data_IF_164414284335
#
_entry.id   IF_164414284335
#
_cell.length_a   1.000
_cell.length_b   1.000
_cell.length_c   1.000
_cell.angle_alpha   90.00
_cell.angle_beta   90.00
_cell.angle_gamma   90.00
#
_symmetry.space_group_name_H-M   'P 1'
#
loop_
_entity.id
_entity.type
_entity.pdbx_description
1 polymer ?
#
# COMPACT_ATOMS: atom_id res chain seq x y z
N UNK A 1 -2.13 2.28 -18.30
CA UNK A 1 -3.14 2.99 -17.90
C UNK A 1 -2.95 4.33 -16.69
N UNK A 2 -2.56 5.68 -16.92
CA UNK A 2 -2.61 6.28 -16.37
C UNK A 2 -3.54 6.44 -14.76
N UNK A 3 -4.91 5.90 -15.16
CA UNK A 3 -5.98 6.19 -14.11
C UNK A 3 -5.63 4.96 -13.23
N UNK A 4 -5.30 3.54 -13.89
CA UNK A 4 -5.34 2.52 -12.72
C UNK A 4 -4.28 2.64 -11.76
N UNK A 5 -3.23 3.06 -12.21
CA UNK A 5 -2.42 3.78 -10.90
C UNK A 5 -2.66 3.92 -9.87
N UNK A 6 -3.24 5.04 -10.08
CA UNK A 6 -4.27 6.05 -9.28
C UNK A 6 -5.31 5.52 -8.52
N UNK A 7 -6.35 4.86 -8.57
CA UNK A 7 -7.47 3.95 -8.61
C UNK A 7 -7.04 2.94 -7.96
N UNK A 8 -6.17 1.99 -7.84
CA UNK A 8 -5.10 0.91 -6.80
C UNK A 8 -4.71 1.51 -5.59
N UNK A 9 -3.61 2.70 -5.65
CA UNK A 9 -3.38 3.40 -4.90
C UNK A 9 -4.80 3.67 -3.51
N UNK A 10 -5.83 4.51 -4.35
CA UNK A 10 -6.80 5.52 -3.61
C UNK A 10 -7.59 3.79 -3.32
N UNK A 11 -7.62 3.01 -3.68
CA UNK A 11 -8.12 1.28 -2.87
C UNK A 11 -7.66 1.26 -2.13
N UNK A 12 -6.36 1.18 -2.28
CA UNK A 12 -5.23 0.40 -0.92
C UNK A 12 -5.10 1.29 0.27
N UNK A 13 -5.44 2.85 0.30
CA UNK A 13 -5.65 3.52 1.36
C UNK A 13 -6.80 3.64 2.33
N UNK A 14 -8.08 3.09 1.15
CA UNK A 14 -9.22 3.00 2.14
C UNK A 14 -9.22 1.53 2.96
N UNK A 15 -8.71 0.75 2.51
CA UNK A 15 -8.25 -0.90 2.84
C UNK A 15 -7.58 -0.60 4.13
N UNK A 16 -6.50 0.09 3.57
CA UNK A 16 -5.67 0.28 4.85
C UNK A 16 -6.32 1.22 6.40
N UNK A 17 -7.27 2.29 5.83
CA UNK A 17 -8.10 2.94 6.75
C UNK A 17 -9.36 2.09 7.75
N UNK A 18 -9.94 1.06 6.65
CA UNK A 18 -10.41 -0.02 7.32
C UNK A 18 -10.15 -1.19 8.44
N UNK A 19 -8.71 -1.19 7.88
CA UNK A 19 -8.08 -2.33 8.68
C UNK A 19 -7.67 -1.45 9.73
N UNK A 20 -7.31 -0.28 10.31
CA UNK A 20 -7.05 0.86 11.33
C UNK A 20 -8.39 0.82 12.17
N UNK A 21 -9.32 1.11 11.68
CA UNK A 21 -11.14 0.49 12.83
C UNK A 21 -11.42 -0.40 12.95
N UNK A 22 -10.81 -1.43 11.91
CA UNK A 22 -11.51 -2.79 12.18
C UNK A 22 -10.98 -4.42 12.49
N UNK A 23 -9.53 -3.85 12.10
CA UNK A 23 -8.13 -4.62 12.62
C UNK A 23 -8.38 -6.21 12.02
N UNK A 24 -8.83 -5.80 10.94
CA UNK A 24 -9.28 -7.00 9.58
C UNK A 24 -7.74 -7.27 8.63
N UNK A 25 -7.00 -8.34 9.17
CA UNK A 25 -6.04 -8.32 8.50
C UNK A 25 -6.03 -8.76 7.08
N UNK A 26 -6.67 -9.30 6.48
CA UNK A 26 -7.30 -9.48 4.81
C UNK A 26 -7.72 -7.89 4.28
N UNK A 27 -8.21 -6.92 5.04
CA UNK A 27 -8.17 -5.49 4.16
C UNK A 27 -6.28 -5.21 4.27
N UNK A 28 -5.62 -5.11 4.92
CA UNK A 28 -4.70 -4.56 5.21
C UNK A 28 -3.39 -5.57 4.11
N UNK A 29 -3.06 -6.79 3.97
CA UNK A 29 -2.85 -7.41 3.57
C UNK A 29 -3.53 -6.94 1.64
N UNK A 30 -4.70 -6.94 1.08
CA UNK A 30 -4.98 -6.74 0.11
C UNK A 30 -4.65 -4.93 -0.22
N UNK A 31 -4.47 -4.38 0.70
CA UNK A 31 -3.82 -2.55 0.87
C UNK A 31 -2.19 -3.10 -0.27
N UNK A 32 -1.80 -3.22 0.97
CA UNK A 32 -0.19 -3.96 0.58
C UNK A 32 0.05 -4.48 -0.94
N UNK A 33 -1.08 -5.36 -1.49
CA UNK A 33 -1.23 -6.07 -2.47
C UNK A 33 -1.16 -4.66 -3.64
N UNK A 34 -2.57 -3.98 -3.51
CA UNK A 34 -2.77 -3.26 -4.27
C UNK A 34 -1.75 -1.86 -4.51
N UNK A 35 -0.95 -1.50 -3.24
CA UNK A 35 -0.12 -0.45 -3.33
C UNK A 35 1.26 -1.24 -4.07
N UNK A 36 1.21 -2.36 -4.15
CA UNK A 36 2.73 -2.75 -4.69
C UNK A 36 2.07 -2.67 -6.38
N UNK A 37 1.14 -2.93 -6.78
CA UNK A 37 0.28 -3.16 -8.08
C UNK A 37 0.26 -1.53 -8.75
N UNK A 38 -0.19 -0.52 -7.45
CA UNK A 38 0.01 0.60 -7.87
C UNK A 38 1.35 1.43 -8.53
N UNK A 39 2.58 0.79 -7.79
CA UNK A 39 3.77 1.43 -7.71
C UNK A 39 4.00 0.36 -8.96
N UNK A 40 3.88 -0.92 -10.02
CA UNK A 40 4.36 -1.00 -11.03
C UNK A 40 3.67 -1.00 -12.34
N UNK A 41 2.62 -0.37 -11.64
CA UNK A 41 1.84 0.21 -13.16
C UNK A 41 2.38 1.94 -13.33
N UNK A 42 3.35 2.50 -12.68
CA UNK A 42 3.69 3.83 -12.25
C UNK A 42 4.95 3.91 -13.42
N UNK A 43 5.30 4.73 -14.44
CA UNK A 43 6.56 4.69 -14.56
C UNK A 43 7.53 5.21 -14.05
N UNK A 44 8.70 5.03 -14.08
CA UNK A 44 9.97 5.63 -13.25
C UNK A 44 9.81 7.35 -13.75
N UNK A 45 9.84 8.33 -12.89
CA UNK A 45 10.32 9.51 -13.04
C UNK A 45 8.73 9.96 -12.99
N UNK A 46 7.68 9.38 -13.29
CA UNK A 46 6.42 9.90 -12.82
C UNK A 46 6.17 10.60 -11.66
N UNK A 47 5.71 11.66 -11.65
CA UNK A 47 5.43 12.73 -10.14
C UNK A 47 4.53 11.85 -9.05
N UNK A 48 3.93 10.82 -9.43
CA UNK A 48 2.64 10.45 -8.34
C UNK A 48 3.67 9.23 -7.94
N UNK A 49 4.74 8.75 -8.59
CA UNK A 49 5.11 7.95 -7.77
C UNK A 49 5.83 7.57 -6.29
N UNK A 50 6.55 8.49 -5.97
CA UNK A 50 6.65 9.27 -4.24
C UNK A 50 5.94 8.78 -3.68
N UNK A 51 4.74 9.17 -4.15
CA UNK A 51 2.92 9.59 -3.63
C UNK A 51 2.81 7.47 -3.10
N UNK A 52 3.08 6.61 -4.18
CA UNK A 52 2.18 5.60 -4.15
C UNK A 52 3.70 4.63 -3.30
N UNK A 53 4.78 4.74 -3.62
CA UNK A 53 5.86 4.43 -2.38
C UNK A 53 5.53 5.01 -1.12
N UNK A 54 5.40 6.12 -0.56
CA UNK A 54 5.01 6.22 -0.01
C UNK A 54 3.61 5.46 1.44
N UNK A 55 2.85 5.13 0.10
CA UNK A 55 1.53 4.25 0.68
C UNK A 55 1.72 3.15 1.10
N UNK A 56 2.14 2.18 -0.16
CA UNK A 56 3.08 1.28 0.42
C UNK A 56 3.88 0.60 1.39
N UNK A 57 4.74 1.74 1.54
CA UNK A 57 5.20 1.82 2.84
C UNK A 57 4.89 1.92 4.50
N UNK A 58 4.00 2.89 4.29
CA UNK A 58 2.58 2.91 5.16
C UNK A 58 2.00 1.69 5.42
N UNK A 59 1.45 0.61 5.06
CA UNK A 59 0.82 -0.40 4.86
C UNK A 59 2.01 -1.42 5.13
N UNK A 60 3.09 -1.67 5.03
CA UNK A 60 3.81 -2.03 5.49
C UNK A 60 4.02 -2.13 6.96
N UNK A 61 4.81 -0.72 6.97
CA UNK A 61 4.73 -0.43 8.69
C UNK A 61 3.37 -1.04 9.63
N UNK A 62 2.39 -0.72 9.23
CA UNK A 62 0.88 -0.87 9.74
C UNK A 62 1.25 -2.64 10.11
N UNK A 63 1.30 -3.47 9.26
CA UNK A 63 1.83 -4.89 8.54
C UNK A 63 3.01 -5.34 10.11
N UNK A 64 3.93 -4.59 9.96
CA UNK A 64 4.92 -4.98 11.21
C UNK A 64 4.28 -4.76 12.44
N UNK A 65 4.18 -3.34 12.81
CA UNK A 65 3.23 -2.77 13.96
C UNK A 65 2.22 -3.82 14.83
N UNK A 66 1.79 -4.69 14.05
CA UNK A 66 0.89 -5.99 14.00
C UNK A 66 1.63 -7.14 14.11
N UNK A 67 1.76 -7.96 13.29
CA UNK A 67 2.91 -9.06 13.95
C UNK A 67 4.35 -8.78 14.03
N UNK A 68 5.00 -8.16 14.15
CA UNK A 68 6.38 -8.07 13.96
C UNK A 68 7.44 -8.33 13.17
N UNK A 69 7.17 -8.61 11.86
CA UNK A 69 7.64 -9.07 10.88
C UNK A 69 8.73 -8.29 10.13
N UNK A 70 10.00 -8.56 10.96
CA UNK A 70 10.80 -7.55 10.28
C UNK A 70 11.26 -7.48 8.61
N UNK A 71 10.93 -8.19 7.67
CA UNK A 71 10.73 -8.32 6.11
C UNK A 71 9.96 -7.30 5.67
N UNK A 72 9.09 -6.76 6.55
CA UNK A 72 8.54 -5.67 6.17
C UNK A 72 8.78 -4.42 6.13
N UNK A 73 10.07 -4.29 7.02
CA UNK A 73 10.59 -3.15 7.04
C UNK A 73 12.18 -2.86 5.91
N UNK A 74 11.77 -4.18 5.39
CA UNK A 74 13.39 -4.71 4.60
C UNK A 74 12.83 -4.24 3.02
N UNK A 75 12.14 -4.28 2.49
CA UNK A 75 11.42 -4.01 1.34
C UNK A 75 11.42 -2.28 0.68
#
# INVERSE_FOLDING_TARGET
HPNLAGRLNSLGINLNSRYERAGQMDDLEEAIRLSRQAVAATPDGHPNLAGRLNSLGINLNSRYERTGQMDDLEE
#
